data_IF_789505333133
#
_entry.id   IF_789505333133
#
_cell.length_a   1.000
_cell.length_b   1.000
_cell.length_c   1.000
_cell.angle_alpha   90.00
_cell.angle_beta   90.00
_cell.angle_gamma   90.00
#
_symmetry.space_group_name_H-M   'P 1'
#
loop_
_entity.id
_entity.type
_entity.pdbx_description
1 polymer ?
#
# COMPACT_ATOMS: atom_id res chain seq x y z
N UNK A 1 -15.05 5.70 -21.44
CA UNK A 1 -15.71 6.18 -23.19
C UNK A 1 -14.84 7.83 -23.18
N UNK A 2 -15.13 8.68 -22.87
CA UNK A 2 -14.18 9.88 -22.86
C UNK A 2 -12.87 10.15 -23.26
N UNK A 3 -12.13 9.62 -22.57
CA UNK A 3 -10.84 8.92 -23.12
C UNK A 3 -10.58 8.43 -24.16
N UNK A 4 -11.34 7.80 -24.42
CA UNK A 4 -11.15 6.65 -25.56
C UNK A 4 -11.69 7.14 -26.79
N UNK A 5 -12.30 8.43 -26.66
CA UNK A 5 -12.80 9.06 -27.78
C UNK A 5 -11.63 9.60 -28.91
N UNK A 6 -11.84 9.92 -30.10
CA UNK A 6 -10.70 10.64 -30.88
C UNK A 6 -10.46 11.82 -30.08
N UNK A 7 -11.10 12.50 -29.96
CA UNK A 7 -11.11 14.11 -29.66
C UNK A 7 -10.09 13.81 -27.58
N UNK A 8 -10.66 13.10 -27.51
CA UNK A 8 -10.21 12.68 -25.52
C UNK A 8 -9.01 12.06 -25.72
N UNK A 9 -8.68 11.00 -26.55
CA UNK A 9 -6.97 10.68 -26.67
C UNK A 9 -5.96 11.63 -27.25
N UNK A 10 -6.67 12.14 -28.02
CA UNK A 10 -5.76 13.23 -28.76
C UNK A 10 -5.82 14.53 -28.14
N UNK A 11 -6.42 14.57 -27.18
CA UNK A 11 -6.62 16.15 -26.18
C UNK A 11 -6.97 16.97 -27.25
N UNK A 12 -8.12 17.22 -28.70
CA UNK A 12 -8.42 18.17 -29.65
C UNK A 12 -9.74 18.61 -28.95
N UNK A 13 -10.15 18.19 -27.65
CA UNK A 13 -11.57 19.33 -27.15
C UNK A 13 -10.72 20.77 -26.72
N UNK A 14 -11.90 21.52 -26.22
CA UNK A 14 -10.92 22.34 -25.44
C UNK A 14 -10.45 21.92 -24.09
N UNK A 15 -9.94 23.26 -23.44
CA UNK A 15 -9.12 22.67 -22.30
C UNK A 15 -9.73 22.14 -21.28
N UNK A 16 -10.89 23.01 -20.72
CA UNK A 16 -11.76 22.51 -19.41
C UNK A 16 -12.14 21.10 -19.65
N UNK A 17 -12.82 20.51 -20.98
CA UNK A 17 -12.93 19.36 -21.58
C UNK A 17 -11.75 18.09 -21.23
N UNK A 18 -11.18 18.62 -21.80
CA UNK A 18 -9.47 17.62 -21.25
C UNK A 18 -8.88 17.81 -20.01
N UNK A 19 -9.36 18.51 -19.33
CA UNK A 19 -8.51 18.70 -18.04
C UNK A 19 -9.53 17.76 -16.77
N UNK A 20 -11.30 17.83 -17.61
CA UNK A 20 -11.96 16.98 -16.93
C UNK A 20 -12.10 15.53 -17.34
N UNK A 21 -11.76 15.52 -18.31
CA UNK A 21 -11.53 14.22 -18.72
C UNK A 21 -9.78 13.32 -17.70
N UNK A 22 -8.94 14.36 -17.39
CA UNK A 22 -7.96 13.85 -17.10
C UNK A 22 -8.23 13.67 -15.54
N UNK A 23 -9.04 14.27 -14.85
CA UNK A 23 -9.53 14.14 -13.29
C UNK A 23 -10.31 12.58 -13.50
N UNK A 24 -11.08 12.46 -14.35
CA UNK A 24 -11.91 11.05 -14.66
C UNK A 24 -10.56 10.09 -14.60
N UNK A 25 -9.69 10.32 -15.32
CA UNK A 25 -8.70 9.03 -14.89
C UNK A 25 -7.77 8.86 -13.53
N UNK A 26 -7.49 10.20 -13.24
CA UNK A 26 -6.93 9.89 -12.04
C UNK A 26 -7.87 9.27 -10.99
N UNK A 27 -8.92 9.57 -11.21
CA UNK A 27 -10.12 9.11 -10.01
C UNK A 27 -10.22 7.49 -10.40
N UNK A 28 -10.54 7.48 -11.64
CA UNK A 28 -10.80 5.66 -11.64
C UNK A 28 -8.75 5.19 -11.52
N UNK A 29 -8.36 5.61 -11.77
CA UNK A 29 -6.82 5.20 -11.30
C UNK A 29 -6.68 4.87 -9.66
N UNK A 30 -7.03 5.47 -8.92
CA UNK A 30 -7.27 5.77 -7.40
C UNK A 30 -7.86 4.42 -6.83
N UNK A 31 -9.37 4.26 -7.65
CA UNK A 31 -10.22 3.55 -7.22
C UNK A 31 -9.40 1.64 -7.49
N UNK A 32 -9.12 1.32 -8.88
CA UNK A 32 -8.45 0.37 -9.17
C UNK A 32 -7.32 0.06 -7.94
N UNK A 33 -6.36 1.09 -7.94
CA UNK A 33 -5.46 1.01 -6.93
C UNK A 33 -5.80 0.67 -5.79
N UNK A 34 -7.04 0.84 -5.19
CA UNK A 34 -7.60 0.77 -3.90
C UNK A 34 -8.31 -0.83 -3.89
N UNK A 35 -8.62 -1.05 -5.07
CA UNK A 35 -9.54 -2.70 -4.75
C UNK A 35 -8.24 -3.44 -5.10
N UNK A 36 -7.35 -3.08 -6.31
CA UNK A 36 -5.89 -4.26 -5.81
C UNK A 36 -5.59 -4.13 -4.23
N UNK A 37 -5.77 -3.11 -3.53
CA UNK A 37 -5.16 -3.52 -2.43
C UNK A 37 -5.98 -3.74 -1.69
N UNK A 38 -6.96 -4.14 -1.43
CA UNK A 38 -8.14 -4.78 -0.76
C UNK A 38 -7.44 -6.24 -0.65
N UNK A 39 -7.74 -6.77 -2.56
CA UNK A 39 -7.18 -8.16 -3.09
C UNK A 39 -6.18 -8.26 -2.40
N UNK A 40 -5.22 -7.72 -2.30
CA UNK A 40 -3.68 -7.95 -1.72
C UNK A 40 -3.80 -8.57 -0.45
N UNK A 41 -4.63 -7.03 0.44
CA UNK A 41 -4.42 -8.02 1.78
C UNK A 41 -5.72 -8.31 2.42
N UNK A 42 -6.24 -9.34 1.41
CA UNK A 42 -7.61 -10.42 1.59
C UNK A 42 -6.39 -11.85 1.65
N UNK A 43 -5.45 -11.61 0.13
CA UNK A 43 -4.70 -12.86 0.35
C UNK A 43 -4.11 -13.23 1.28
N UNK A 44 -3.12 -11.58 1.45
CA UNK A 44 -2.01 -11.48 2.33
C UNK A 44 -2.89 -12.63 3.95
N UNK A 45 -3.97 -11.84 4.31
CA UNK A 45 -4.58 -12.43 5.21
C UNK A 45 -4.80 -14.08 5.28
N UNK A 46 -5.44 -14.59 4.11
CA UNK A 46 -5.48 -15.64 4.05
C UNK A 46 -4.47 -17.04 3.91
N UNK A 47 -3.22 -15.84 3.16
CA UNK A 47 -1.85 -16.87 3.51
C UNK A 47 -1.26 -17.15 5.11
N UNK A 48 -1.73 -15.68 6.28
CA UNK A 48 -1.16 -15.90 7.27
C UNK A 48 -2.09 -16.63 8.16
N UNK A 49 -3.29 -16.60 7.82
CA UNK A 49 -4.08 -17.85 8.63
C UNK A 49 -3.52 -19.60 8.24
N UNK A 50 -3.52 -19.70 7.40
CA UNK A 50 -2.66 -21.03 6.89
C UNK A 50 -1.93 -21.21 7.00
N UNK A 51 -0.48 -20.45 7.53
CA UNK A 51 0.65 -20.89 7.68
C UNK A 51 0.82 -20.26 8.76
N UNK A 52 -0.17 -20.38 9.65
CA UNK A 52 0.04 -19.84 11.07
C UNK A 52 1.20 -18.48 11.62
N UNK A 53 1.45 -17.62 10.39
CA UNK A 53 2.44 -16.52 10.42
C UNK A 53 1.49 -15.41 10.90
N UNK A 54 2.08 -14.74 11.07
CA UNK A 54 1.47 -13.15 12.28
C UNK A 54 2.11 -11.97 11.29
N UNK A 55 3.54 -12.19 11.47
CA UNK A 55 4.41 -11.28 10.62
C UNK A 55 5.51 -11.67 9.22
N UNK A 56 3.83 -11.65 8.35
CA UNK A 56 4.72 -12.00 6.51
C UNK A 56 4.66 -10.83 5.82
N UNK A 57 5.74 -11.08 5.50
CA UNK A 57 6.01 -10.05 3.73
C UNK A 57 5.49 -10.97 2.37
N UNK A 58 4.55 -10.72 2.02
CA UNK A 58 4.16 -11.14 0.85
C UNK A 58 4.32 -10.53 -0.65
N UNK A 59 5.20 -10.63 -1.77
CA UNK A 59 5.41 -10.33 -2.88
C UNK A 59 4.35 -10.92 -3.86
N UNK A 60 3.90 -9.97 -4.57
CA UNK A 60 2.90 -10.12 -5.65
C UNK A 60 3.54 -10.03 -6.97
N UNK A 61 3.89 -10.88 -7.80
CA UNK A 61 4.68 -10.79 -9.07
C UNK A 61 2.86 -11.04 -9.76
N UNK A 62 2.90 -9.79 -10.82
CA UNK A 62 1.94 -9.50 -11.64
C UNK A 62 1.96 -9.69 -12.75
N UNK A 63 3.83 -10.18 -13.40
CA UNK A 63 3.82 -10.31 -14.63
C UNK A 63 3.53 -11.84 -14.98
N UNK A 64 3.33 -12.37 -16.01
CA UNK A 64 3.30 -13.69 -16.79
C UNK A 64 4.45 -14.75 -16.64
N UNK A 65 5.51 -13.52 -16.43
CA UNK A 65 7.20 -14.13 -16.38
C UNK A 65 7.18 -14.41 -14.60
N UNK A 66 8.30 -15.79 -14.44
CA UNK A 66 8.67 -15.62 -13.15
C UNK A 66 9.29 -14.04 -12.94
N UNK A 67 9.16 -13.59 -11.64
CA UNK A 67 10.51 -12.52 -11.11
C UNK A 67 12.15 -12.62 -10.84
N UNK A 68 12.71 -12.15 -11.51
CA UNK A 68 13.91 -12.22 -10.96
C UNK A 68 15.19 -10.95 -11.04
N UNK A 69 14.25 -10.29 -9.74
CA UNK A 69 14.95 -9.08 -9.72
C UNK A 69 14.85 -9.08 -8.02
N UNK A 70 15.44 -7.70 -7.81
CA UNK A 70 15.46 -7.22 -6.27
C UNK A 70 14.14 -6.18 -6.12
N UNK A 71 13.89 -7.10 -4.89
CA UNK A 71 12.53 -6.10 -4.45
C UNK A 71 12.62 -5.42 -3.15
N UNK A 72 12.43 -4.15 -3.83
CA UNK A 72 12.10 -3.24 -2.44
C UNK A 72 10.87 -3.30 -1.88
N UNK A 73 10.79 -3.37 -0.01
CA UNK A 73 9.18 -3.53 0.24
C UNK A 73 9.45 -2.72 1.58
N UNK A 74 8.13 -2.27 2.15
CA UNK A 74 8.28 -1.52 3.49
C UNK A 74 7.61 -2.28 4.28
N UNK A 75 8.21 -2.54 5.57
CA UNK A 75 7.19 -3.36 6.36
C UNK A 75 6.99 -2.58 8.35
N UNK A 76 6.77 -2.94 8.62
CA UNK A 76 5.72 -1.98 10.00
C UNK A 76 5.83 -3.07 10.90
N UNK A 77 6.84 -2.95 11.98
CA UNK A 77 7.57 -3.55 13.01
C UNK A 77 7.59 -2.59 14.25
N UNK A 78 7.91 -2.88 15.38
CA UNK A 78 8.26 -2.61 16.81
C UNK A 78 9.85 -3.05 17.03
N UNK A 79 10.12 -3.88 16.30
CA UNK A 79 11.59 -4.08 16.61
C UNK A 79 12.60 -3.23 15.41
N UNK A 80 13.50 -3.25 16.79
CA UNK A 80 15.01 -2.73 15.86
C UNK A 80 15.60 -3.50 14.84
N UNK A 81 15.29 -5.05 14.83
CA UNK A 81 16.02 -5.67 13.94
C UNK A 81 15.16 -6.20 13.48
N UNK A 82 15.36 -6.75 11.67
CA UNK A 82 14.50 -6.85 10.77
C UNK A 82 15.45 -8.51 9.83
N UNK A 83 14.74 -9.75 9.75
CA UNK A 83 15.46 -10.78 9.34
C UNK A 83 13.82 -11.33 8.20
N UNK A 84 14.56 -11.54 6.69
CA UNK A 84 13.61 -12.56 6.58
C UNK A 84 13.65 -14.06 6.69
N UNK A 85 12.89 -14.56 6.18
CA UNK A 85 12.87 -16.07 6.16
C UNK A 85 11.44 -16.61 5.10
N UNK A 86 12.23 -17.70 4.23
CA UNK A 86 11.00 -18.17 3.78
C UNK A 86 11.34 -19.81 3.74
N UNK A 87 10.34 -20.23 4.32
CA UNK A 87 10.85 -22.06 4.61
C UNK A 87 11.52 -21.79 5.51
N UNK A 88 11.92 -21.35 6.88
CA UNK A 88 12.59 -21.16 7.84
C UNK A 88 14.45 -21.06 7.42
N UNK A 89 14.38 -20.85 5.91
CA UNK A 89 15.82 -20.32 5.56
C UNK A 89 15.82 -18.90 5.61
N UNK A 90 16.96 -18.13 5.83
CA UNK A 90 17.42 -16.95 5.64
C UNK A 90 17.39 -16.38 4.19
N UNK A 91 16.41 -15.20 4.43
CA UNK A 91 16.37 -14.62 3.10
C UNK A 91 17.53 -13.29 2.73
N UNK A 92 18.49 -13.09 1.98
CA UNK A 92 19.42 -11.71 2.19
C UNK A 92 18.71 -10.34 1.98
N UNK A 93 18.79 -9.58 2.74
CA UNK A 93 18.09 -8.34 2.55
C UNK A 93 19.14 -7.53 3.14
N UNK A 94 18.80 -6.02 2.88
CA UNK A 94 19.50 -4.86 3.41
C UNK A 94 18.26 -4.15 3.68
N UNK A 95 18.58 -3.34 5.19
CA UNK A 95 17.78 -2.53 5.39
C UNK A 95 18.09 -1.23 4.78
N UNK A 96 17.33 -0.74 4.16
CA UNK A 96 17.98 0.75 3.13
C UNK A 96 17.53 1.98 4.28
N UNK A 97 16.61 1.52 4.56
CA UNK A 97 16.19 3.33 5.69
C UNK A 97 15.08 2.32 6.71
N UNK A 98 14.98 3.56 7.86
CA UNK A 98 14.30 2.90 9.48
C UNK A 98 14.18 3.88 9.56
N UNK A 99 12.82 4.45 10.22
CA UNK A 99 11.59 5.57 10.47
C UNK A 99 10.98 5.28 11.74
N UNK A 100 10.81 5.66 12.49
CA UNK A 100 9.98 5.73 13.87
C UNK A 100 8.80 6.67 12.76
N UNK A 101 7.40 6.01 13.01
CA UNK A 101 6.09 6.19 13.28
C UNK A 101 6.00 6.84 14.42
N UNK A 102 5.26 8.15 14.51
CA UNK A 102 4.67 8.42 15.92
C UNK A 102 3.42 7.79 15.83
N UNK A 103 2.51 7.16 16.80
CA UNK A 103 1.65 6.80 17.03
C UNK A 103 0.69 7.34 16.82
N UNK A 104 0.17 8.73 16.23
CA UNK A 104 -0.73 9.26 16.33
C UNK A 104 -1.11 9.60 18.04
N UNK A 105 -2.13 10.63 18.00
CA UNK A 105 -2.65 11.41 19.13
C UNK A 105 -4.40 10.57 19.03
N UNK A 106 -4.49 10.53 20.26
CA UNK A 106 -5.90 9.40 20.60
C UNK A 106 -6.24 10.60 21.42
N UNK A 107 -7.81 10.66 21.29
CA UNK A 107 -9.02 11.67 22.06
C UNK A 107 -9.27 11.18 23.15
N UNK A 108 -9.48 11.25 24.72
CA UNK A 108 -9.96 10.86 25.63
C UNK A 108 -10.57 12.00 25.83
N UNK A 109 -12.11 11.24 26.14
CA UNK A 109 -13.18 12.11 26.69
C UNK A 109 -12.98 11.51 28.36
N UNK A 110 -12.71 12.76 28.82
CA UNK A 110 -12.51 12.75 30.25
C UNK A 110 -13.58 13.67 30.86
N UNK A 111 -14.15 13.51 32.56
CA UNK A 111 -14.92 14.59 33.19
C UNK A 111 -14.53 16.12 33.16
N UNK A 112 -13.27 16.39 32.46
CA UNK A 112 -12.56 17.59 32.43
C UNK A 112 -13.29 17.76 31.03
N UNK A 113 -13.53 17.11 29.94
CA UNK A 113 -13.24 17.57 28.61
C UNK A 113 -12.65 16.54 27.78
N UNK A 114 -12.31 17.15 26.79
CA UNK A 114 -11.41 16.21 25.61
C UNK A 114 -9.45 16.69 25.83
N UNK A 115 -8.81 15.42 26.46
CA UNK A 115 -7.95 15.73 26.41
C UNK A 115 -6.93 14.82 25.11
N UNK A 116 -5.92 15.07 24.50
CA UNK A 116 -5.26 14.47 23.58
C UNK A 116 -3.94 13.80 24.61
N UNK A 117 -3.90 12.47 24.05
CA UNK A 117 -2.69 11.65 24.61
C UNK A 117 -1.99 11.28 23.25
N UNK A 118 -0.59 10.95 23.24
CA UNK A 118 0.37 10.74 22.54
C UNK A 118 -0.09 9.16 22.18
N UNK A 119 0.22 8.36 21.61
CA UNK A 119 0.21 7.26 21.30
C UNK A 119 1.71 6.83 20.77
N UNK A 120 2.01 5.89 22.07
CA UNK A 120 3.34 5.19 21.45
C UNK A 120 3.37 4.19 20.77
N UNK A 121 3.86 4.48 19.37
CA UNK A 121 3.43 2.85 18.41
C UNK A 121 4.60 1.98 19.02
#
# INVERSE_FOLDING_TARGET
FCAHAHNGIEATNADPVNQNIKQRLISVERSVLSLINLLKKKISHAISLQSGQRNILVVFNSDISPLDSVVQAVVFTKDKQVSLRRGGKPVACTVLEQRRLDGGQQVIVTAQGEKLETVEG
#
